data_IF_401414620308
#
_entry.id   IF_401414620308
#
_cell.length_a   1.000
_cell.length_b   1.000
_cell.length_c   1.000
_cell.angle_alpha   90.00
_cell.angle_beta   90.00
_cell.angle_gamma   90.00
#
_symmetry.space_group_name_H-M   'P 1'
#
loop_
_entity.id
_entity.type
_entity.pdbx_description
1 polymer ?
#
# COMPACT_ATOMS: atom_id res chain seq x y z
N UNK A 1 62.81 55.71 3.34
CA UNK A 1 62.91 55.23 2.05
C UNK A 1 63.30 53.35 1.98
N UNK A 2 61.85 52.77 2.37
CA UNK A 2 61.94 51.34 1.97
C UNK A 2 63.05 50.63 0.59
N UNK A 3 63.68 49.85 0.86
CA UNK A 3 64.56 49.32 -0.29
C UNK A 3 63.26 48.53 -1.50
N UNK A 4 63.66 48.81 -2.41
CA UNK A 4 63.25 48.22 -3.40
C UNK A 4 62.71 46.55 -3.23
N UNK A 5 63.72 45.72 -2.87
CA UNK A 5 63.63 43.80 -2.71
C UNK A 5 63.21 44.30 -1.38
N UNK A 6 62.60 44.70 -0.83
CA UNK A 6 61.77 44.75 0.47
C UNK A 6 60.74 44.64 0.58
N UNK A 7 60.09 45.42 -0.65
CA UNK A 7 59.04 45.91 -1.50
C UNK A 7 58.33 44.57 -2.41
N UNK A 8 59.11 44.16 -2.72
CA UNK A 8 58.72 42.84 -3.55
C UNK A 8 58.87 41.96 -2.58
N UNK A 9 59.24 41.63 -2.03
CA UNK A 9 59.48 40.62 -0.67
C UNK A 9 57.62 40.48 -0.17
N UNK A 10 57.39 42.13 0.66
CA UNK A 10 55.89 42.23 1.10
C UNK A 10 55.12 42.06 -0.21
N UNK A 11 55.14 42.09 -1.65
CA UNK A 11 54.04 42.12 -2.22
C UNK A 11 54.07 40.60 -2.78
N UNK A 12 55.33 39.79 -2.47
CA UNK A 12 55.25 38.54 -2.76
C UNK A 12 54.21 37.62 -1.65
N UNK A 13 55.17 38.21 -0.06
CA UNK A 13 53.86 37.40 0.89
C UNK A 13 52.21 37.99 1.05
N UNK A 14 51.79 39.18 0.68
CA UNK A 14 50.56 39.66 0.19
C UNK A 14 49.67 38.70 -0.69
N UNK A 15 50.18 38.44 -1.89
CA UNK A 15 49.79 38.24 -2.97
C UNK A 15 49.61 36.17 -3.08
N UNK A 16 50.39 35.71 -1.65
CA UNK A 16 50.31 34.26 -1.43
C UNK A 16 48.77 34.31 -0.42
N UNK A 17 48.74 35.42 0.04
CA UNK A 17 47.68 35.09 1.57
C UNK A 17 46.43 35.69 0.84
N UNK A 18 46.45 35.70 -0.56
CA UNK A 18 45.46 35.92 -1.20
C UNK A 18 44.47 34.64 -1.84
N UNK A 19 45.03 33.52 -2.00
CA UNK A 19 44.74 32.51 -2.51
C UNK A 19 43.60 31.30 -1.80
N UNK A 20 43.33 31.62 -0.68
CA UNK A 20 42.48 30.92 -0.06
C UNK A 20 41.13 31.61 -0.06
N UNK A 21 40.50 31.64 -1.42
CA UNK A 21 39.20 31.73 -1.38
C UNK A 21 38.58 30.50 -1.02
N UNK A 22 37.66 30.33 0.06
CA UNK A 22 37.10 29.05 0.46
C UNK A 22 36.40 28.60 -1.12
N UNK A 23 36.22 27.52 -1.51
CA UNK A 23 35.89 26.91 -2.55
C UNK A 23 34.48 27.06 -2.10
N UNK A 24 33.39 27.69 -2.33
CA UNK A 24 32.17 27.32 -2.02
C UNK A 24 32.14 25.74 -2.31
N UNK A 25 32.07 24.58 -1.09
CA UNK A 25 31.15 22.85 -1.59
C UNK A 25 29.99 23.77 -2.63
N UNK A 26 29.85 23.63 -3.24
CA UNK A 26 28.63 23.11 -4.70
C UNK A 26 28.23 22.02 -3.23
N UNK A 27 27.49 22.47 -2.27
CA UNK A 27 26.60 21.11 -1.98
C UNK A 27 25.62 20.40 -2.74
N UNK A 28 26.39 19.25 -3.01
CA UNK A 28 25.45 18.51 -4.43
C UNK A 28 24.28 18.39 -3.16
N UNK A 29 22.94 18.88 -4.33
CA UNK A 29 21.25 18.55 -3.91
C UNK A 29 21.65 17.28 -3.01
N UNK A 30 20.72 17.58 -1.96
CA UNK A 30 21.43 15.95 -0.80
C UNK A 30 19.99 15.36 -2.00
N UNK A 31 20.78 14.06 -2.45
CA UNK A 31 19.50 13.31 -2.80
C UNK A 31 18.74 12.75 -2.08
N UNK A 32 17.73 13.41 -2.54
CA UNK A 32 16.04 12.95 -2.13
C UNK A 32 15.98 11.32 -1.99
N UNK A 33 16.42 11.04 -0.46
CA UNK A 33 16.36 9.69 -0.40
C UNK A 33 14.89 9.24 -0.21
N UNK A 34 14.61 8.38 -1.37
CA UNK A 34 13.21 7.52 -1.69
C UNK A 34 12.90 7.33 -0.88
N UNK A 35 11.43 6.87 -0.02
CA UNK A 35 11.27 6.81 1.01
C UNK A 35 10.83 4.76 0.64
N UNK A 36 11.57 3.52 1.21
CA UNK A 36 11.10 2.51 0.96
C UNK A 36 9.67 2.59 1.48
N UNK A 37 8.31 2.08 0.98
CA UNK A 37 7.36 1.48 0.98
C UNK A 37 6.96 0.48 2.26
N UNK A 38 6.07 1.27 3.43
CA UNK A 38 6.35 0.23 4.53
C UNK A 38 5.40 -1.26 4.19
N UNK A 39 6.11 -2.84 4.32
CA UNK A 39 5.02 -3.84 4.67
C UNK A 39 3.96 -3.80 5.30
N UNK A 40 2.45 -4.08 4.84
CA UNK A 40 1.39 -4.31 5.46
C UNK A 40 1.67 -5.19 6.35
N UNK A 41 0.91 -4.68 7.58
CA UNK A 41 0.57 -5.47 8.61
C UNK A 41 -0.04 -7.05 8.85
N UNK A 42 0.79 -7.88 9.01
CA UNK A 42 0.03 -9.40 9.03
C UNK A 42 -1.15 -9.83 9.23
N UNK A 43 -1.80 -8.38 10.07
CA UNK A 43 -3.34 -8.71 10.11
C UNK A 43 -3.66 -7.52 10.76
N UNK A 44 -5.28 -6.69 10.11
CA UNK A 44 -5.23 -6.04 10.25
C UNK A 44 -6.92 -5.84 9.85
N UNK A 45 -7.66 -5.24 10.23
CA UNK A 45 -9.34 -4.42 9.55
C UNK A 45 -9.02 -3.60 8.65
N UNK A 46 -10.19 -2.61 7.96
CA UNK A 46 -9.63 -1.88 6.73
C UNK A 46 -11.30 -1.90 6.61
N UNK A 47 -11.70 -0.55 6.49
CA UNK A 47 -13.02 0.36 6.16
C UNK A 47 -12.91 0.71 4.83
N UNK A 48 -13.93 0.29 3.71
CA UNK A 48 -13.34 0.84 2.52
C UNK A 48 -14.42 1.45 1.77
N UNK A 49 -14.61 2.61 1.77
CA UNK A 49 -15.78 3.39 0.71
C UNK A 49 -15.00 3.41 -0.70
N UNK A 50 -16.14 2.86 -1.68
CA UNK A 50 -16.26 2.43 -3.03
C UNK A 50 -17.17 2.90 -3.76
N UNK A 51 -16.98 3.51 -4.50
CA UNK A 51 -17.56 4.25 -5.68
C UNK A 51 -17.42 3.43 -7.00
N UNK A 52 -18.26 2.27 -7.33
CA UNK A 52 -17.76 1.19 -8.37
C UNK A 52 -18.50 1.87 -9.54
N UNK A 53 -17.67 1.77 -10.84
CA UNK A 53 -17.78 1.80 -11.51
C UNK A 53 -18.98 1.98 -12.58
N UNK A 54 -20.14 1.39 -11.69
CA UNK A 54 -21.43 0.71 -11.90
C UNK A 54 -22.48 1.92 -11.24
N UNK A 55 -21.66 2.90 -10.91
CA UNK A 55 -22.44 4.38 -9.97
C UNK A 55 -23.22 3.84 -8.52
N UNK A 56 -22.87 2.76 -8.26
CA UNK A 56 -23.23 2.22 -6.89
C UNK A 56 -22.10 2.44 -5.64
N UNK A 57 -22.37 3.06 -4.51
CA UNK A 57 -21.73 3.10 -3.03
C UNK A 57 -22.04 1.27 -2.50
N UNK A 58 -20.34 1.11 -2.21
CA UNK A 58 -20.06 0.10 -1.19
C UNK A 58 -19.14 0.67 -0.54
N UNK A 59 -19.41 0.26 0.82
CA UNK A 59 -18.90 -0.45 1.79
C UNK A 59 -17.94 -1.56 1.79
N UNK A 60 -16.90 -2.32 2.28
CA UNK A 60 -16.28 -2.73 2.26
C UNK A 60 -15.48 -3.17 3.59
N UNK A 61 -15.73 -4.12 4.44
CA UNK A 61 -15.10 -4.29 5.55
C UNK A 61 -13.77 -5.51 5.31
N UNK A 62 -12.69 -5.16 5.02
CA UNK A 62 -11.87 -6.36 4.66
C UNK A 62 -10.97 -6.60 5.71
N UNK A 63 -10.87 -7.95 6.40
CA UNK A 63 -10.41 -8.61 7.17
C UNK A 63 -9.05 -9.39 6.80
N UNK A 64 -7.80 -8.78 6.59
CA UNK A 64 -6.30 -9.40 6.31
C UNK A 64 -5.61 -10.10 7.21
N UNK A 65 -5.49 -11.41 6.75
CA UNK A 65 -4.97 -12.50 7.57
C UNK A 65 -4.36 -13.26 6.94
N UNK A 66 -2.49 -13.13 6.99
CA UNK A 66 -1.57 -13.36 5.67
C UNK A 66 -0.82 -14.57 6.65
N UNK A 67 -0.80 -14.82 7.81
CA UNK A 67 -1.02 -16.31 8.84
C UNK A 67 -1.66 -17.19 8.10
N UNK A 68 -3.10 -16.99 8.04
CA UNK A 68 -3.41 -17.88 8.18
C UNK A 68 -4.00 -17.79 6.05
N UNK A 69 -3.56 -17.03 5.56
CA UNK A 69 -3.96 -16.99 4.08
C UNK A 69 -4.90 -16.67 3.51
N UNK A 70 -5.57 -16.03 4.05
CA UNK A 70 -7.11 -15.67 4.05
C UNK A 70 -7.15 -13.58 3.74
N UNK A 71 -8.22 -13.34 2.92
CA UNK A 71 -8.85 -12.31 3.03
C UNK A 71 -10.29 -12.49 3.45
N UNK A 72 -10.85 -11.64 4.12
CA UNK A 72 -12.52 -11.73 3.79
C UNK A 72 -13.34 -10.46 3.86
N UNK A 73 -13.63 -10.18 2.70
CA UNK A 73 -14.30 -9.01 2.50
C UNK A 73 -15.93 -9.36 2.79
N UNK A 74 -16.47 -8.27 3.50
CA UNK A 74 -17.98 -8.07 3.63
C UNK A 74 -18.47 -6.75 2.77
N UNK A 75 -19.21 -7.12 2.20
CA UNK A 75 -19.94 -5.90 1.08
C UNK A 75 -20.99 -5.80 1.27
N UNK A 76 -21.52 -4.40 1.24
CA UNK A 76 -22.59 -3.80 1.46
C UNK A 76 -22.87 -2.67 0.65
N UNK A 77 -23.48 -2.81 -0.64
CA UNK A 77 -23.94 -1.87 -1.66
C UNK A 77 -25.37 -1.47 -1.52
N UNK A 78 -25.83 -0.02 -1.77
CA UNK A 78 -26.86 0.28 -1.25
C UNK A 78 -28.66 0.18 -1.07
N UNK A 79 -28.05 -0.79 -2.33
CA UNK A 79 -29.74 -1.31 -2.38
C UNK A 79 -29.31 -3.20 -3.08
N UNK A 80 -27.80 -3.52 -2.35
CA UNK A 80 -27.59 -5.09 -2.95
C UNK A 80 -27.95 -5.78 -1.26
N UNK A 81 -27.55 -7.15 -1.80
CA UNK A 81 -27.30 -8.12 -0.36
C UNK A 81 -26.05 -7.93 0.18
N UNK A 82 -26.47 -8.48 1.56
CA UNK A 82 -24.76 -8.57 2.09
C UNK A 82 -24.33 -9.69 1.85
N UNK A 83 -22.85 -9.33 0.80
CA UNK A 83 -22.01 -10.39 0.59
C UNK A 83 -20.65 -10.14 0.97
N UNK A 84 -20.70 -11.90 1.33
CA UNK A 84 -19.69 -12.37 2.01
C UNK A 84 -18.23 -13.03 0.59
N UNK A 85 -17.10 -12.57 1.09
CA UNK A 85 -16.13 -12.78 -0.17
C UNK A 85 -14.79 -13.13 0.85
N UNK A 86 -14.89 -14.54 0.40
CA UNK A 86 -13.31 -15.33 1.21
C UNK A 86 -12.48 -15.48 0.09
N UNK A 87 -10.80 -14.82 0.02
CA UNK A 87 -10.32 -15.12 -1.07
C UNK A 87 -8.79 -16.12 -0.41
N UNK A 88 -8.83 -17.18 -0.71
CA UNK A 88 -7.75 -17.49 -0.47
C UNK A 88 -6.12 -17.45 -1.30
N UNK A 89 -5.08 -17.62 -0.39
CA UNK A 89 -3.56 -17.49 -1.10
C UNK A 89 -3.10 -18.12 -2.33
N UNK A 90 -4.11 -19.29 -2.40
CA UNK A 90 -4.12 -19.87 -3.78
C UNK A 90 -5.25 -19.35 -5.21
N UNK A 91 -5.83 -18.32 -4.72
CA UNK A 91 -6.37 -17.69 -5.54
C UNK A 91 -7.87 -18.39 -5.91
N UNK A 92 -8.15 -19.50 -4.96
CA UNK A 92 -9.36 -20.03 -4.72
C UNK A 92 -10.18 -18.67 -4.07
N UNK A 93 -11.26 -18.31 -4.21
CA UNK A 93 -12.53 -17.49 -4.02
C UNK A 93 -13.72 -17.40 -3.95
N UNK A 94 -14.55 -17.82 -2.44
CA UNK A 94 -16.12 -17.98 -2.59
C UNK A 94 -16.64 -16.52 -2.18
N UNK A 95 -17.46 -16.33 -3.00
CA UNK A 95 -19.47 -14.91 -2.73
C UNK A 95 -19.74 -15.88 -2.19
N UNK A 96 -20.20 -15.29 -1.23
CA UNK A 96 -21.54 -16.04 -0.62
C UNK A 96 -22.56 -15.38 0.04
N UNK A 97 -23.89 -15.45 0.06
CA UNK A 97 -24.67 -15.30 1.20
C UNK A 97 -25.53 -15.91 2.41
N UNK A 98 -25.40 -15.39 3.40
CA UNK A 98 -25.90 -16.16 4.87
C UNK A 98 -27.66 -16.20 4.73
N UNK A 99 -27.78 -17.01 5.56
CA UNK A 99 -28.95 -17.41 5.76
C UNK A 99 -29.55 -19.14 5.26
N UNK A 100 -31.10 -18.93 5.30
CA UNK A 100 -31.44 -20.54 5.15
C UNK A 100 -31.48 -20.63 3.32
N UNK A 101 -31.74 -19.62 2.67
CA UNK A 101 -31.09 -19.53 1.24
C UNK A 101 -30.16 -18.99 0.82
N UNK A 102 -29.20 -19.14 1.54
CA UNK A 102 -27.56 -18.67 0.93
C UNK A 102 -27.42 -19.07 0.00
N UNK A 103 -26.68 -18.70 -1.09
CA UNK A 103 -26.36 -18.79 -2.23
C UNK A 103 -24.64 -18.82 -2.02
N UNK A 104 -23.60 -19.38 -2.78
CA UNK A 104 -22.69 -19.53 -3.24
C UNK A 104 -22.02 -19.69 -4.38
N UNK A 105 -21.02 -19.07 -4.95
CA UNK A 105 -20.12 -18.68 -6.17
C UNK A 105 -18.72 -18.80 -5.93
N UNK A 106 -18.27 -20.24 -6.69
CA UNK A 106 -17.06 -20.01 -6.74
C UNK A 106 -15.77 -19.46 -7.64
N UNK A 107 -14.53 -18.97 -7.24
CA UNK A 107 -14.07 -18.35 -8.62
C UNK A 107 -12.59 -18.95 -8.12
N UNK A 108 -11.93 -18.95 -9.25
CA UNK A 108 -10.54 -19.09 -9.21
C UNK A 108 -9.41 -18.20 -9.98
N UNK A 109 -8.42 -17.62 -9.02
CA UNK A 109 -8.10 -16.20 -9.84
C UNK A 109 -6.59 -16.77 -9.71
N UNK A 110 -5.91 -16.54 -10.92
CA UNK A 110 -4.20 -16.73 -11.21
C UNK A 110 -3.47 -16.08 -9.72
N UNK A 111 -3.89 -15.17 -9.36
CA UNK A 111 -3.32 -14.60 -8.34
C UNK A 111 -4.07 -14.67 -6.86
N UNK A 112 -3.25 -15.22 -6.02
CA UNK A 112 -3.64 -15.45 -4.51
C UNK A 112 -3.86 -13.49 -3.86
N UNK A 113 -4.06 -13.55 -2.33
CA UNK A 113 -4.52 -12.49 -1.70
C UNK A 113 -2.99 -11.72 -1.71
N UNK A 114 -2.91 -10.75 -1.47
CA UNK A 114 -1.54 -9.63 -1.27
C UNK A 114 -0.82 -9.81 -0.51
N UNK A 115 0.01 -9.98 -1.00
CA UNK A 115 1.46 -10.48 0.10
C UNK A 115 1.71 -8.70 0.68
N UNK A 116 2.39 -8.83 1.93
CA UNK A 116 2.71 -7.82 3.10
C UNK A 116 3.79 -6.93 1.79
N UNK A 117 4.55 -7.52 1.31
CA UNK A 117 5.37 -6.30 0.42
C UNK A 117 4.79 -6.33 -1.09
N UNK A 118 3.96 -6.38 -0.86
CA UNK A 118 3.19 -6.28 -2.78
C UNK A 118 3.42 -4.59 -3.14
N UNK A 119 4.16 -3.68 -2.24
CA UNK A 119 4.58 -2.64 -2.38
C UNK A 119 5.64 -2.28 -3.35
N UNK A 120 6.68 -3.40 -2.50
CA UNK A 120 8.21 -2.92 -2.91
C UNK A 120 8.57 -2.51 -4.65
N UNK A 121 9.28 -2.18 -4.98
CA UNK A 121 9.48 -1.74 -6.21
C UNK A 121 8.54 -0.69 -6.93
N UNK A 122 7.68 -0.13 -6.57
CA UNK A 122 7.04 0.95 -6.62
C UNK A 122 7.26 2.38 -7.20
N UNK A 123 6.90 2.97 -7.47
CA UNK A 123 7.13 4.44 -8.38
C UNK A 123 7.06 5.47 -6.98
N UNK A 124 7.66 5.92 -6.28
CA UNK A 124 7.48 7.10 -5.40
C UNK A 124 6.75 8.71 -6.61
N UNK A 125 5.51 8.85 -5.63
CA UNK A 125 5.10 10.15 -6.37
C UNK A 125 5.65 11.09 -5.77
N UNK A 126 5.84 11.77 -4.46
CA UNK A 126 6.17 12.41 -3.27
C UNK A 126 5.12 12.56 -2.50
N UNK A 127 4.81 13.78 -1.49
CA UNK A 127 4.36 13.61 -0.43
C UNK A 127 2.88 14.45 -0.47
N UNK A 128 2.16 13.79 0.03
CA UNK A 128 0.74 14.81 0.00
C UNK A 128 0.22 14.77 0.88
N UNK A 129 -0.92 15.61 1.25
CA UNK A 129 -1.52 16.08 2.75
C UNK A 129 -2.95 15.30 2.60
N UNK A 130 -3.51 14.41 2.99
CA UNK A 130 -5.01 13.70 3.06
C UNK A 130 -5.40 13.51 4.31
N UNK A 131 -6.76 14.02 5.01
CA UNK A 131 -7.31 14.18 5.87
C UNK A 131 -6.71 14.77 7.19
N UNK A 132 -5.55 15.70 7.11
CA UNK A 132 -4.62 16.13 7.94
C UNK A 132 -3.52 15.34 7.96
N UNK A 133 -3.11 14.08 7.45
CA UNK A 133 -2.42 13.34 7.87
C UNK A 133 -0.75 13.28 6.53
N UNK A 134 0.46 13.65 6.75
CA UNK A 134 1.27 13.40 5.96
C UNK A 134 1.50 12.44 5.00
N UNK A 135 0.96 11.74 4.00
CA UNK A 135 1.44 10.60 3.60
C UNK A 135 2.27 10.03 2.39
N UNK A 136 2.96 9.76 2.29
CA UNK A 136 3.92 8.96 1.28
C UNK A 136 2.85 8.16 -0.23
N UNK A 137 3.16 9.31 -1.40
CA UNK A 137 2.47 8.67 -2.62
C UNK A 137 3.12 7.79 -3.30
N UNK A 138 2.56 6.58 -3.56
CA UNK A 138 2.66 5.61 -4.24
C UNK A 138 1.55 4.80 -4.98
N UNK A 139 1.67 5.24 -6.16
CA UNK A 139 0.37 4.91 -7.11
C UNK A 139 -0.42 3.91 -6.76
N UNK A 140 -2.04 4.10 -6.40
CA UNK A 140 -2.63 4.93 -5.98
C UNK A 140 -4.36 4.35 -5.19
N UNK A 141 -4.07 3.88 -4.03
CA UNK A 141 -4.96 3.65 -3.23
C UNK A 141 -5.25 3.73 -1.90
N UNK A 142 -5.37 4.35 -1.15
CA UNK A 142 -5.44 5.14 -0.06
C UNK A 142 -6.63 4.21 0.55
N UNK A 143 -6.00 2.77 1.70
CA UNK A 143 -6.81 2.55 2.77
C UNK A 143 -5.95 3.27 4.17
N UNK A 144 -6.96 3.08 4.83
CA UNK A 144 -7.03 3.27 6.35
C UNK A 144 -7.56 1.59 6.84
N UNK A 145 -6.74 1.70 7.68
CA UNK A 145 -6.66 0.40 8.61
C UNK A 145 -6.42 0.25 9.94
N UNK A 146 -7.04 -0.60 10.92
CA UNK A 146 -6.48 -0.87 12.88
C UNK A 146 -5.85 -2.35 12.55
N UNK A 147 -5.15 -2.17 13.17
CA UNK A 147 -3.92 -3.00 13.62
C UNK A 147 -4.64 -4.55 14.37
N UNK A 148 -5.13 -5.76 14.01
CA UNK A 148 -4.93 -6.35 14.82
C UNK A 148 -6.56 -6.98 15.45
N UNK A 149 -7.05 -6.23 14.87
CA UNK A 149 -8.84 -6.52 14.58
C UNK A 149 -9.11 -7.54 14.08
N UNK A 150 -9.50 -8.75 14.61
CA UNK A 150 -9.95 -10.12 14.14
C UNK A 150 -11.29 -10.36 14.02
N UNK A 151 -11.78 -10.93 12.78
CA UNK A 151 -12.83 -11.53 12.24
C UNK A 151 -13.41 -12.65 13.89
N UNK A 152 -14.60 -12.74 13.97
CA UNK A 152 -15.17 -13.88 15.03
C UNK A 152 -14.76 -15.14 13.67
N UNK A 153 -14.74 -16.12 14.25
CA UNK A 153 -14.64 -17.98 13.61
C UNK A 153 -15.17 -18.44 12.73
N UNK A 154 -16.72 -17.88 13.09
CA UNK A 154 -17.89 -18.35 12.40
C UNK A 154 -17.70 -17.85 11.18
N UNK A 155 -16.76 -16.85 10.77
CA UNK A 155 -16.87 -16.20 9.41
C UNK A 155 -15.21 -16.27 8.74
N UNK A 156 -14.68 -17.25 9.67
CA UNK A 156 -13.49 -17.33 8.62
C UNK A 156 -13.69 -18.08 7.64
N UNK A 157 -14.30 -18.74 7.48
CA UNK A 157 -14.43 -19.54 6.15
C UNK A 157 -15.91 -20.00 5.36
N UNK A 158 -15.96 -20.15 4.27
CA UNK A 158 -17.15 -20.47 3.30
C UNK A 158 -18.06 -21.09 3.88
N UNK A 159 -19.17 -21.18 4.07
CA UNK A 159 -20.22 -21.94 4.48
C UNK A 159 -20.18 -23.23 4.29
N UNK A 160 -20.72 -24.42 4.40
CA UNK A 160 -20.88 -25.96 4.15
C UNK A 160 -21.15 -25.94 2.78
N UNK A 161 -22.62 -25.38 2.41
CA UNK A 161 -23.40 -25.31 1.29
C UNK A 161 -22.35 -25.10 -0.14
N UNK A 162 -21.12 -24.25 -0.11
CA UNK A 162 -20.38 -24.09 -1.12
C UNK A 162 -19.30 -25.04 -0.97
N UNK A 163 -19.24 -26.23 -0.95
CA UNK A 163 -18.60 -26.92 -1.06
C UNK A 163 -19.27 -28.66 -1.77
N UNK A 164 -20.65 -28.35 -1.50
CA UNK A 164 -21.46 -29.34 -1.84
C UNK A 164 -22.56 -29.35 -3.09
N UNK A 165 -22.42 -28.42 -3.81
CA UNK A 165 -22.86 -27.74 -4.89
C UNK A 165 -22.37 -28.03 -6.19
N UNK A 166 -23.11 -28.99 -7.01
CA UNK A 166 -22.50 -29.76 -7.85
C UNK A 166 -22.27 -28.85 -9.42
N UNK A 167 -23.03 -27.53 -9.46
CA UNK A 167 -22.53 -26.65 -9.79
C UNK A 167 -21.52 -25.80 -9.72
N UNK A 168 -20.05 -26.33 -9.60
CA UNK A 168 -19.00 -25.31 -9.96
C UNK A 168 -18.83 -24.74 -11.74
N UNK A 169 -19.41 -23.90 -10.76
CA UNK A 169 -19.48 -22.48 -12.43
C UNK A 169 -18.36 -22.02 -11.87
N UNK A 170 -16.92 -22.49 -12.06
CA UNK A 170 -15.83 -22.09 -12.30
C UNK A 170 -15.64 -20.66 -13.19
N UNK A 171 -16.39 -19.63 -12.57
CA UNK A 171 -15.69 -18.59 -14.15
C UNK A 171 -14.47 -18.35 -13.86
N UNK A 172 -13.39 -19.08 -14.46
CA UNK A 172 -12.12 -18.26 -14.33
C UNK A 172 -12.52 -17.28 -15.40
N UNK A 173 -12.18 -15.71 -14.81
CA UNK A 173 -11.90 -14.34 -15.55
C UNK A 173 -10.11 -14.52 -16.15
N UNK A 174 -10.49 -14.94 -17.59
CA UNK A 174 -8.98 -14.69 -18.56
C UNK A 174 -9.32 -13.07 -18.26
#
# INVERSE_FOLDING_TARGET
MMKINELCTAIALLTLLQLSVPTNAVSQPAEMEVPTPQPWPEQFHALLYMNLSTAQLQISNLYYDWPNRRNVNIFQKQLGVLLYDIEWNNGTTFYYTLGENGTCMIMQFDVGILPPDFLDGANYLGTQVTDGFLCNGISTHVITFEIGELLQDSFTQAPAYCFTSQDKELLSVE
#
